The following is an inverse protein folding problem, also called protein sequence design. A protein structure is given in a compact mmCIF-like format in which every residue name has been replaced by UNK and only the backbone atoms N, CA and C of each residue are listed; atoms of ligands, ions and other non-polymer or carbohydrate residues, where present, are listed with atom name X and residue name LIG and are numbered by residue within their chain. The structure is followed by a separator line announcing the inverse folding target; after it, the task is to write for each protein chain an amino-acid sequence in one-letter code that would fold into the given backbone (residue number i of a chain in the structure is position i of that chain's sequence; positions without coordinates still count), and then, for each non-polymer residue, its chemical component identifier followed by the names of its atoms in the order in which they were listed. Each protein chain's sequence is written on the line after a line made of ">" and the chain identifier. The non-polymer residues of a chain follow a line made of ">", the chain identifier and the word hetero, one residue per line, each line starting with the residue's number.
data_IF_930784146535
#
_entry.id   IF_930784146535
#
_cell.length_a   1.000
_cell.length_b   1.000
_cell.length_c   1.000
_cell.angle_alpha   90.00
_cell.angle_beta   90.00
_cell.angle_gamma   90.00
#
_symmetry.space_group_name_H-M   'P 1'
#
loop_
_entity.id
_entity.type
_entity.pdbx_description
1 polymer ?
#
# COMPACT_ATOMS: atom_id res chain seq x y z
N UNK A 1 -46.37 -49.23 51.64
CA UNK A 1 -46.46 -48.50 51.09
C UNK A 1 -45.16 -48.66 49.58
N UNK A 2 -45.65 -48.38 48.79
CA UNK A 2 -44.66 -48.47 47.38
C UNK A 2 -44.54 -47.55 46.95
N UNK A 3 -42.84 -46.77 47.08
CA UNK A 3 -42.74 -45.84 46.17
C UNK A 3 -43.23 -46.33 44.81
N UNK A 4 -43.25 -45.42 43.77
CA UNK A 4 -43.19 -45.00 42.77
C UNK A 4 -41.99 -44.53 42.18
N UNK A 5 -41.52 -44.64 41.33
CA UNK A 5 -39.82 -44.84 40.53
C UNK A 5 -40.55 -44.12 39.44
N UNK A 6 -40.53 -42.72 38.48
CA UNK A 6 -40.99 -41.83 38.00
C UNK A 6 -39.75 -41.72 36.72
N UNK A 7 -39.50 -43.02 35.44
CA UNK A 7 -38.63 -42.53 34.67
C UNK A 7 -39.29 -41.33 33.84
N UNK A 8 -38.44 -40.41 34.10
CA UNK A 8 -38.15 -39.42 32.88
C UNK A 8 -37.42 -39.61 31.93
N UNK A 9 -37.87 -39.92 30.75
CA UNK A 9 -37.44 -40.05 29.25
C UNK A 9 -37.23 -38.36 28.49
N UNK A 10 -35.81 -38.08 28.60
CA UNK A 10 -35.61 -37.29 27.34
C UNK A 10 -34.94 -37.81 26.42
N UNK A 11 -35.88 -37.06 25.26
CA UNK A 11 -35.47 -37.05 24.03
C UNK A 11 -34.60 -35.95 23.70
N UNK A 12 -33.06 -36.26 23.07
CA UNK A 12 -32.44 -35.73 22.30
C UNK A 12 -32.34 -35.70 21.08
N UNK A 13 -33.37 -34.67 21.09
CA UNK A 13 -33.54 -34.28 19.36
C UNK A 13 -31.93 -33.67 18.79
N UNK A 14 -31.40 -34.63 18.46
CA UNK A 14 -30.33 -34.12 17.52
C UNK A 14 -30.81 -33.65 16.09
N UNK A 15 -30.88 -31.94 15.95
CA UNK A 15 -30.55 -31.46 14.28
C UNK A 15 -29.86 -31.78 13.90
N UNK A 16 -29.77 -32.73 12.69
CA UNK A 16 -28.77 -32.69 11.94
C UNK A 16 -28.72 -31.57 10.60
N UNK A 17 -28.12 -30.69 10.79
CA UNK A 17 -27.77 -29.54 9.63
C UNK A 17 -27.36 -30.09 9.17
N UNK A 18 -28.15 -29.86 7.92
CA UNK A 18 -28.15 -30.42 6.30
C UNK A 18 -27.28 -29.44 5.93
N UNK A 19 -25.56 -29.30 5.68
CA UNK A 19 -24.86 -28.68 4.92
C UNK A 19 -25.43 -28.05 3.03
N UNK A 20 -26.21 -29.11 2.55
CA UNK A 20 -26.20 -29.65 1.06
C UNK A 20 -27.26 -29.45 0.26
N UNK A 21 -28.35 -28.51 0.76
CA UNK A 21 -29.02 -27.79 0.16
C UNK A 21 -29.30 -26.72 -0.54
N UNK A 22 -28.04 -25.92 -0.22
CA UNK A 22 -27.67 -24.59 -0.84
C UNK A 22 -27.21 -24.96 -2.22
N UNK A 23 -26.39 -25.88 -2.62
CA UNK A 23 -25.10 -26.09 -2.99
C UNK A 23 -25.62 -26.42 -4.68
N UNK A 24 -27.06 -27.51 -4.14
CA UNK A 24 -27.77 -27.87 -5.36
C UNK A 24 -28.70 -27.20 -5.86
N UNK A 25 -29.32 -25.82 -5.27
CA UNK A 25 -30.18 -24.78 -5.73
C UNK A 25 -29.29 -24.05 -6.36
N UNK A 26 -27.88 -23.89 -6.75
CA UNK A 26 -26.75 -23.00 -6.88
C UNK A 26 -27.31 -23.69 -7.93
N UNK A 27 -26.06 -25.32 -8.62
CA UNK A 27 -25.80 -25.69 -9.26
C UNK A 27 -27.45 -25.95 -10.33
N UNK A 28 -28.75 -26.25 -9.63
CA UNK A 28 -29.65 -25.73 -10.39
C UNK A 28 -29.93 -24.96 -11.38
N UNK A 29 -29.60 -23.45 -11.11
CA UNK A 29 -29.22 -22.16 -11.45
C UNK A 29 -28.60 -22.06 -12.77
N UNK A 30 -27.88 -22.35 -12.53
CA UNK A 30 -26.98 -22.57 -13.58
C UNK A 30 -27.01 -23.28 -15.09
N UNK A 31 -27.83 -24.33 -14.51
CA UNK A 31 -27.96 -25.16 -15.88
C UNK A 31 -29.11 -25.10 -16.10
N UNK A 32 -30.26 -24.48 -15.92
CA UNK A 32 -32.14 -24.49 -16.18
C UNK A 32 -31.58 -23.00 -17.29
N UNK A 33 -30.72 -22.52 -17.84
CA UNK A 33 -30.62 -21.50 -18.80
C UNK A 33 -29.39 -22.13 -19.76
N UNK A 34 -29.81 -22.55 -20.63
CA UNK A 34 -29.03 -23.62 -21.54
C UNK A 34 -28.66 -22.87 -22.68
N UNK A 35 -29.49 -22.02 -23.22
CA UNK A 35 -29.31 -21.42 -24.78
C UNK A 35 -28.90 -19.57 -24.33
N UNK A 36 -29.05 -18.86 -23.70
CA UNK A 36 -29.40 -17.40 -23.84
C UNK A 36 -28.28 -16.45 -22.80
N UNK A 37 -27.76 -17.34 -22.11
CA UNK A 37 -26.05 -16.42 -21.31
C UNK A 37 -25.32 -16.47 -22.38
N UNK A 38 -24.11 -15.14 -21.91
CA UNK A 38 -23.20 -14.55 -22.41
C UNK A 38 -21.61 -15.62 -22.03
N UNK A 39 -21.24 -16.42 -23.02
CA UNK A 39 -20.20 -17.15 -22.53
C UNK A 39 -18.90 -16.26 -22.70
N UNK A 40 -17.87 -16.58 -21.41
CA UNK A 40 -16.27 -15.65 -22.07
C UNK A 40 -15.57 -16.80 -21.04
N UNK A 41 -13.96 -16.50 -20.98
CA UNK A 41 -13.46 -17.15 -20.65
C UNK A 41 -12.97 -15.94 -19.62
N UNK A 42 -12.31 -16.37 -18.30
CA UNK A 42 -11.92 -15.29 -17.46
C UNK A 42 -10.79 -16.26 -16.71
N UNK A 43 -10.00 -15.08 -15.80
CA UNK A 43 -8.84 -15.71 -14.84
C UNK A 43 -9.65 -15.19 -13.54
N UNK A 44 -9.16 -15.55 -12.09
CA UNK A 44 -9.14 -15.14 -11.00
C UNK A 44 -8.75 -14.50 -10.74
N UNK A 45 -8.89 -13.28 -10.50
CA UNK A 45 -8.27 -12.12 -9.56
C UNK A 45 -8.52 -11.88 -8.23
N UNK A 46 -7.46 -11.84 -7.62
CA UNK A 46 -8.05 -10.56 -6.18
C UNK A 46 -8.71 -9.20 -6.39
N UNK A 47 -9.72 -8.98 -5.83
CA UNK A 47 -10.35 -7.33 -5.79
C UNK A 47 -9.62 -5.87 -5.72
N UNK A 48 -8.15 -6.39 -5.05
CA UNK A 48 -7.18 -5.74 -4.62
C UNK A 48 -6.39 -5.25 -5.64
N UNK A 49 -6.48 -6.44 -7.02
CA UNK A 49 -5.14 -6.73 -7.97
C UNK A 49 -4.17 -7.10 -6.94
N UNK A 50 -2.95 -7.60 -7.84
CA UNK A 50 -1.68 -8.13 -7.78
C UNK A 50 -1.02 -6.52 -7.63
N UNK A 51 -0.62 -6.26 -6.34
CA UNK A 51 0.37 -5.60 -6.26
C UNK A 51 1.76 -5.97 -6.41
N UNK A 52 2.54 -5.45 -7.44
CA UNK A 52 3.89 -5.45 -7.20
C UNK A 52 4.87 -4.31 -6.28
N UNK A 53 5.40 -5.43 -5.66
CA UNK A 53 6.44 -3.85 -4.77
C UNK A 53 7.72 -4.13 -5.27
N UNK A 54 7.90 -2.66 -5.71
CA UNK A 54 9.58 -2.58 -6.21
C UNK A 54 9.95 -1.21 -5.79
N UNK A 55 11.37 -1.09 -5.53
CA UNK A 55 12.54 0.05 -5.10
C UNK A 55 13.07 0.96 -6.69
N UNK A 56 12.64 2.23 -6.67
CA UNK A 56 13.62 2.91 -7.67
C UNK A 56 15.25 3.58 -7.08
N UNK A 57 16.20 2.89 -6.70
CA UNK A 57 17.06 3.14 -6.50
C UNK A 57 18.04 3.87 -7.46
N UNK A 58 17.59 3.96 -8.86
CA UNK A 58 18.13 4.29 -10.12
C UNK A 58 18.91 3.31 -10.53
N UNK A 59 19.58 3.98 -11.88
CA UNK A 59 20.13 2.65 -12.26
C UNK A 59 21.31 1.50 -11.93
N UNK A 60 21.66 1.61 -10.93
CA UNK A 60 22.27 0.80 -9.78
C UNK A 60 21.49 0.08 -9.30
N UNK A 61 20.18 -0.24 -9.33
CA UNK A 61 19.27 -0.71 -8.22
C UNK A 61 19.66 -0.86 -6.68
N UNK A 62 18.56 -0.83 -5.99
CA UNK A 62 18.72 -1.61 -4.29
C UNK A 62 19.27 -3.02 -4.59
N UNK A 63 19.87 -2.79 -3.48
CA UNK A 63 20.09 -4.40 -3.16
C UNK A 63 19.31 -4.07 -1.50
N UNK A 64 18.98 -5.49 -1.47
CA UNK A 64 18.12 -5.92 -0.46
C UNK A 64 19.23 -6.62 0.74
N UNK A 65 19.14 -5.74 2.06
CA UNK A 65 19.91 -6.20 3.05
C UNK A 65 19.32 -7.28 4.01
N UNK A 66 18.13 -6.95 4.33
CA UNK A 66 17.33 -8.20 4.77
C UNK A 66 16.02 -8.23 4.72
N UNK A 67 15.30 -9.31 4.50
CA UNK A 67 13.38 -9.98 3.82
C UNK A 67 12.93 -9.98 5.40
N UNK A 68 11.92 -9.78 6.09
CA UNK A 68 11.35 -10.10 7.32
C UNK A 68 9.95 -11.23 7.02
N UNK A 69 9.37 -11.05 5.60
CA UNK A 69 8.67 -11.88 5.23
C UNK A 69 8.81 -13.32 4.53
N UNK A 70 8.17 -14.18 4.87
CA UNK A 70 8.09 -15.34 3.94
C UNK A 70 6.67 -14.83 2.83
N UNK A 71 6.93 -16.09 1.82
CA UNK A 71 5.45 -16.51 0.71
C UNK A 71 4.89 -17.27 1.90
N UNK A 72 3.30 -16.75 1.77
CA UNK A 72 1.85 -17.14 1.96
C UNK A 72 1.80 -15.78 3.30
N UNK A 73 3.08 -15.40 4.14
CA UNK A 73 2.59 -13.90 5.18
C UNK A 73 1.60 -13.21 5.13
N UNK A 74 0.97 -13.41 6.13
CA UNK A 74 -0.37 -11.91 6.23
C UNK A 74 0.12 -10.63 6.90
N UNK A 75 0.51 -9.59 6.05
CA UNK A 75 1.37 -8.71 6.80
C UNK A 75 -0.17 -7.90 6.58
N UNK A 76 0.25 -6.27 7.91
CA UNK A 76 -0.84 -5.45 7.62
C UNK A 76 0.11 -4.18 6.64
N UNK A 77 -1.27 -3.31 6.36
CA UNK A 77 -1.05 -1.91 5.86
C UNK A 77 0.15 -1.22 7.25
N UNK A 78 1.59 -0.37 6.03
CA UNK A 78 3.06 -0.02 7.17
C UNK A 78 4.31 -1.49 7.47
N UNK A 79 3.72 -2.33 7.86
CA UNK A 79 4.48 -3.58 8.33
C UNK A 79 6.17 -3.37 7.41
N UNK A 80 7.06 -3.47 7.92
CA UNK A 80 8.54 -3.74 7.59
C UNK A 80 8.72 -4.95 6.27
N UNK A 81 8.68 -4.56 5.19
CA UNK A 81 8.83 -6.02 4.86
C UNK A 81 10.51 -6.12 4.04
N UNK A 82 11.14 -5.51 4.06
CA UNK A 82 12.40 -5.34 4.02
C UNK A 82 13.08 -4.32 3.81
N UNK A 83 14.70 -3.86 4.05
CA UNK A 83 15.68 -3.54 4.68
C UNK A 83 16.46 -3.11 3.68
N UNK A 84 16.63 -1.84 3.14
CA UNK A 84 17.67 -2.07 1.67
C UNK A 84 19.32 -1.68 2.23
N UNK A 85 20.19 -2.12 1.73
CA UNK A 85 21.66 -2.21 1.95
C UNK A 85 22.25 -0.58 2.77
N UNK A 86 22.40 0.53 2.00
CA UNK A 86 22.07 1.71 2.01
C UNK A 86 21.46 2.27 3.31
N UNK A 87 20.73 1.60 4.23
CA UNK A 87 20.27 1.85 5.41
C UNK A 87 20.57 2.36 6.64
N UNK A 88 21.94 1.51 6.92
CA UNK A 88 23.09 1.99 8.14
C UNK A 88 23.15 3.65 7.44
N UNK A 89 23.92 3.80 5.86
CA UNK A 89 24.53 4.71 5.63
C UNK A 89 23.16 6.05 5.91
N UNK A 90 22.17 5.90 5.17
CA UNK A 90 21.07 6.77 5.34
C UNK A 90 20.70 7.31 7.04
N UNK A 91 21.11 6.51 7.62
CA UNK A 91 20.95 6.78 9.52
C UNK A 91 21.81 7.44 9.99
N UNK A 92 23.17 7.34 9.25
CA UNK A 92 24.21 7.80 9.90
C UNK A 92 24.42 9.41 9.07
N UNK A 93 23.38 9.61 7.98
CA UNK A 93 23.41 10.89 7.47
C UNK A 93 22.69 11.60 8.16
N UNK A 94 21.46 10.55 8.63
CA UNK A 94 20.22 11.55 9.20
C UNK A 94 20.66 12.37 11.25
N UNK A 95 21.75 11.30 11.43
CA UNK A 95 22.73 11.89 12.84
C UNK A 95 23.43 12.87 12.85
N UNK A 96 24.19 12.82 11.80
CA UNK A 96 24.92 14.07 11.27
C UNK A 96 24.03 15.23 10.82
N UNK A 97 22.92 14.94 10.22
CA UNK A 97 22.81 16.57 9.79
C UNK A 97 21.71 16.99 11.53
N UNK A 98 21.49 15.93 11.98
CA UNK A 98 20.74 16.12 13.10
C UNK A 98 22.20 17.02 14.24
N UNK A 99 23.25 16.65 14.49
CA UNK A 99 23.92 16.86 15.07
C UNK A 99 24.67 18.28 14.54
N UNK A 100 24.46 18.29 12.82
CA UNK A 100 24.91 19.99 12.85
C UNK A 100 23.57 21.03 13.32
N UNK A 101 22.44 20.68 13.75
CA UNK A 101 21.40 22.00 13.87
C UNK A 101 21.70 22.01 15.49
N UNK A 102 22.04 21.31 16.32
CA UNK A 102 22.78 20.92 17.62
C UNK A 102 23.71 22.29 17.59
N UNK A 103 24.94 21.94 16.53
CA UNK A 103 25.85 23.29 16.52
C UNK A 103 25.54 24.39 16.32
N UNK A 104 24.22 24.45 15.54
CA UNK A 104 23.73 26.01 15.26
C UNK A 104 23.36 26.36 16.54
N UNK A 105 22.56 25.96 17.01
CA UNK A 105 21.52 26.12 18.01
C UNK A 105 22.65 26.35 19.12
N UNK A 106 23.60 25.76 19.46
CA UNK A 106 24.55 26.15 20.65
C UNK A 106 25.45 27.32 20.18
N UNK A 107 25.49 28.18 18.67
CA UNK A 107 26.23 28.76 18.39
C UNK A 107 24.96 30.57 18.36
N UNK A 108 23.94 29.91 18.18
CA UNK A 108 22.92 31.13 18.39
C UNK A 108 22.51 31.19 19.88
N UNK A 109 22.95 30.47 20.81
CA UNK A 109 22.76 30.54 22.16
C UNK A 109 24.21 31.71 22.92
N UNK A 110 25.17 31.51 22.42
CA UNK A 110 26.43 32.21 22.56
C UNK A 110 26.38 33.45 21.44
N UNK A 111 25.88 33.50 20.57
CA UNK A 111 25.37 34.80 20.33
C UNK A 111 24.27 35.55 20.65
N UNK A 112 22.66 35.21 20.86
CA UNK A 112 22.32 35.56 21.89
C UNK A 112 22.86 36.14 23.54
N UNK A 113 23.62 35.64 23.93
CA UNK A 113 24.44 36.32 25.31
C UNK A 113 25.07 37.52 24.93
N UNK A 114 25.81 37.64 23.75
CA UNK A 114 26.56 38.58 23.41
C UNK A 114 25.45 40.07 22.81
N UNK A 115 24.58 39.53 21.96
CA UNK A 115 23.84 40.48 22.14
C UNK A 115 22.98 41.07 23.23
N UNK A 116 22.44 40.47 24.14
CA UNK A 116 22.09 40.78 25.27
C UNK A 116 22.92 42.09 26.06
N UNK A 117 23.90 41.22 25.56
CA UNK A 117 25.24 42.42 26.31
C UNK A 117 25.41 44.02 25.33
N UNK A 118 25.28 43.45 24.16
CA UNK A 118 25.77 44.55 23.25
C UNK A 118 24.44 45.94 23.23
N UNK A 119 23.42 45.00 23.66
CA UNK A 119 22.03 46.14 23.57
C UNK A 119 21.91 46.52 24.98
N UNK A 120 22.25 45.84 25.70
CA UNK A 120 22.71 46.63 27.63
C UNK A 120 23.57 47.45 27.28
N UNK A 121 24.96 47.44 26.62
CA UNK A 121 25.88 48.87 26.77
C UNK A 121 25.32 49.80 26.13
N UNK A 122 24.49 49.47 24.75
CA UNK A 122 24.19 50.40 23.62
C UNK A 122 23.59 51.53 24.75
N UNK A 123 22.52 50.85 25.25
CA UNK A 123 21.31 51.33 26.19
C UNK A 123 22.04 52.21 27.30
N UNK A 124 23.03 51.75 27.96
CA UNK A 124 23.79 52.75 28.52
C UNK A 124 24.26 53.66 28.43
N UNK A 125 25.33 53.73 27.37
CA UNK A 125 26.26 54.81 26.31
C UNK A 125 24.98 55.97 25.87
N UNK A 126 23.65 55.05 25.43
CA UNK A 126 22.38 56.57 25.01
C UNK A 126 22.26 56.85 26.49
N UNK A 127 21.74 57.03 27.38
CA UNK A 127 21.23 57.09 28.64
C UNK A 127 22.59 58.24 29.23
N UNK A 128 23.75 58.27 28.42
CA UNK A 128 24.86 59.33 29.27
C UNK A 128 24.72 60.46 28.36
N UNK A 129 24.34 60.48 27.30
CA UNK A 129 24.51 61.28 26.60
C UNK A 129 23.69 62.84 26.50
N UNK A 130 22.91 63.31 27.17
CA UNK A 130 22.32 64.09 28.05
C UNK A 130 23.47 64.80 28.46
N UNK A 131 24.32 64.31 29.33
CA UNK A 131 25.40 65.12 30.39
C UNK A 131 26.26 64.84 29.48
N UNK A 132 26.41 64.97 28.39
CA UNK A 132 27.82 64.87 27.71
C UNK A 132 29.12 64.29 28.07
N UNK A 133 29.10 63.26 28.74
CA UNK A 133 29.73 61.79 29.35
C UNK A 133 30.42 61.49 28.70
N UNK A 134 29.80 61.10 27.56
CA UNK A 134 29.92 60.06 26.26
C UNK A 134 30.28 61.11 25.26
N UNK A 135 31.24 60.55 23.69
CA UNK A 135 31.29 61.46 22.69
C UNK A 135 30.09 60.73 21.55
N UNK A 136 29.62 61.35 20.46
CA UNK A 136 28.51 60.31 19.76
C UNK A 136 28.94 59.48 19.03
N UNK A 137 30.38 59.22 18.50
CA UNK A 137 30.75 58.34 17.81
C UNK A 137 30.62 57.17 18.70
N UNK A 138 31.35 56.91 20.02
CA UNK A 138 30.87 55.95 20.79
C UNK A 138 29.44 55.10 21.17
N UNK A 139 28.79 56.35 21.05
CA UNK A 139 27.06 55.91 20.77
C UNK A 139 26.65 54.91 20.02
N UNK A 140 27.49 55.74 18.69
CA UNK A 140 27.44 54.99 17.09
C UNK A 140 28.09 53.66 16.95
N UNK A 141 29.24 53.87 17.91
CA UNK A 141 29.86 52.50 18.00
C UNK A 141 29.05 50.93 18.05
N UNK A 142 28.89 51.55 19.62
CA UNK A 142 27.76 50.67 20.23
C UNK A 142 26.68 50.21 19.55
N UNK A 143 25.64 51.26 18.84
CA UNK A 143 24.71 51.08 18.38
C UNK A 143 25.05 49.82 17.23
N UNK A 144 26.08 49.64 16.27
CA UNK A 144 26.59 48.90 15.22
C UNK A 144 27.08 47.72 15.82
N UNK A 145 27.64 47.90 17.38
CA UNK A 145 27.07 46.53 17.58
C UNK A 145 26.81 45.97 18.15
N UNK A 146 25.18 46.37 18.60
CA UNK A 146 23.97 45.87 19.46
C UNK A 146 23.40 45.07 17.36
N UNK A 147 23.01 46.47 15.92
CA UNK A 147 22.74 45.82 15.40
C UNK A 147 23.59 44.59 14.54
N UNK A 148 25.24 44.63 14.79
CA UNK A 148 25.30 43.22 13.74
C UNK A 148 25.17 42.40 14.81
N UNK A 149 25.04 42.10 16.51
CA UNK A 149 24.64 40.83 16.84
C UNK A 149 23.36 40.81 16.62
N UNK A 150 22.11 41.43 16.20
CA UNK A 150 20.72 40.89 16.05
C UNK A 150 20.78 40.41 14.84
N UNK A 151 21.79 40.97 13.61
CA UNK A 151 21.87 40.31 12.28
C UNK A 151 22.52 38.77 12.03
N UNK A 152 23.73 38.71 13.32
CA UNK A 152 24.03 37.51 13.35
C UNK A 152 23.16 36.47 14.27
N UNK A 153 22.29 36.63 15.05
CA UNK A 153 21.27 36.16 15.11
C UNK A 153 20.26 35.79 14.60
N UNK A 154 19.61 36.51 13.38
CA UNK A 154 19.11 36.30 12.28
C UNK A 154 19.51 35.32 11.11
N UNK A 155 20.85 35.60 10.94
CA UNK A 155 21.97 34.71 9.99
C UNK A 155 21.67 33.32 10.48
N UNK A 156 21.51 33.33 12.14
CA UNK A 156 21.91 31.69 13.00
C UNK A 156 20.94 31.14 12.74
N UNK A 157 19.25 31.70 12.71
CA UNK A 157 17.62 31.59 12.68
C UNK A 157 17.55 30.81 11.12
N UNK A 158 18.20 31.88 10.33
CA UNK A 158 18.02 30.99 9.01
C UNK A 158 19.11 29.73 8.67
N UNK A 159 20.26 29.59 9.33
CA UNK A 159 20.86 28.99 9.01
C UNK A 159 20.24 27.20 9.89
N UNK A 160 19.75 27.47 10.86
CA UNK A 160 19.11 26.71 11.58
C UNK A 160 17.86 25.82 10.98
N UNK A 161 17.14 27.19 10.15
CA UNK A 161 16.12 26.67 9.31
C UNK A 161 16.54 25.48 8.00
N UNK A 162 17.45 26.24 7.44
CA UNK A 162 17.78 25.26 6.08
C UNK A 162 18.53 23.74 6.42
N UNK A 163 19.23 24.00 7.94
CA UNK A 163 19.66 22.60 8.39
C UNK A 163 18.80 21.43 9.40
N UNK A 164 17.31 22.18 9.17
CA UNK A 164 15.97 21.42 9.66
C UNK A 164 15.57 20.80 8.16
N UNK A 165 15.72 21.49 6.83
CA UNK A 165 15.02 21.37 6.29
C UNK A 165 15.93 20.22 5.34
N UNK A 166 17.05 20.37 5.57
CA UNK A 166 18.20 19.14 5.24
C UNK A 166 17.97 17.97 5.95
N UNK A 167 17.45 17.76 6.99
CA UNK A 167 17.48 17.10 7.73
C UNK A 167 16.04 16.45 7.50
N UNK A 168 15.44 16.95 7.06
CA UNK A 168 13.89 16.29 6.68
C UNK A 168 14.00 15.17 5.19
N UNK A 169 14.83 15.98 4.33
CA UNK A 169 15.57 15.03 3.06
C UNK A 169 16.26 14.35 3.55
N UNK A 170 17.02 13.88 4.28
CA UNK A 170 17.63 13.13 4.92
C UNK A 170 17.24 11.84 5.89
N UNK A 171 15.75 12.43 6.48
CA UNK A 171 14.87 11.87 6.64
C UNK A 171 13.82 11.00 5.82
N UNK A 172 13.48 11.32 5.04
CA UNK A 172 13.16 11.21 3.98
C UNK A 172 13.30 9.96 3.14
N UNK A 173 15.01 10.29 2.88
CA UNK A 173 16.20 9.01 2.60
C UNK A 173 15.68 8.08 2.94
N UNK A 174 16.18 8.23 4.34
CA UNK A 174 16.29 6.87 5.59
C UNK A 174 14.67 6.10 5.31
N UNK A 175 13.72 6.78 5.24
CA UNK A 175 12.18 6.11 5.30
C UNK A 175 12.16 5.33 4.05
N UNK A 176 12.82 5.96 2.89
CA UNK A 176 12.86 5.25 1.32
C UNK A 176 13.92 3.73 1.27
N UNK A 177 14.66 3.39 2.50
CA UNK A 177 15.61 2.20 2.61
C UNK A 177 14.22 1.45 3.36
N UNK A 178 13.35 1.70 3.73
CA UNK A 178 12.67 0.27 4.17
C UNK A 178 11.31 0.18 3.26
N UNK A 179 11.19 -0.88 3.07
CA UNK A 179 9.83 -1.42 2.19
C UNK A 179 9.02 -1.68 2.69
N UNK A 180 7.65 -1.23 2.76
CA UNK A 180 6.47 -1.15 3.78
C UNK A 180 5.62 -1.89 2.51
N UNK A 181 4.72 -2.48 3.87
CA UNK A 181 3.28 -3.02 3.05
C UNK A 181 2.99 -1.95 2.70
N UNK A 182 1.95 -2.00 1.53
CA UNK A 182 1.20 -0.23 1.00
C UNK A 182 -0.41 -0.95 1.53
N UNK A 183 -0.85 -2.05 1.77
CA UNK A 183 -2.48 -2.83 1.78
C UNK A 183 -1.66 -4.10 3.04
N UNK A 184 -3.19 -4.05 3.86
CA UNK A 184 -3.12 -4.89 4.56
C UNK A 184 -3.50 -6.63 3.05
N UNK A 185 -2.87 -7.61 3.62
CA UNK A 185 -2.88 -8.59 2.45
C UNK A 185 -1.73 -9.78 2.53
N UNK A 186 -1.78 -10.86 1.35
CA UNK A 186 -1.21 -11.60 1.64
C UNK A 186 0.18 -11.78 0.62
N UNK A 187 1.20 -12.13 0.87
CA UNK A 187 2.67 -12.46 0.11
C UNK A 187 2.61 -13.44 -0.63
N UNK A 188 2.00 -13.45 -2.12
CA UNK A 188 1.63 -14.04 -3.24
C UNK A 188 3.24 -14.28 -3.70
N UNK A 189 4.51 -14.13 -3.94
CA UNK A 189 6.01 -14.41 -4.56
C UNK A 189 6.25 -13.51 -3.90
N UNK A 190 7.98 -14.16 -4.09
CA UNK A 190 9.19 -13.36 -3.55
C UNK A 190 10.03 -13.65 -4.70
N UNK A 191 10.63 -12.29 -5.45
CA UNK A 191 11.17 -12.04 -6.79
C UNK A 191 12.68 -12.23 -6.37
N UNK A 192 13.19 -11.38 -4.81
CA UNK A 192 14.58 -10.96 -4.70
C UNK A 192 14.31 -11.80 -3.15
N UNK A 193 15.72 -12.06 -2.90
CA UNK A 193 16.72 -12.49 -1.51
C UNK A 193 17.19 -11.38 -0.82
N UNK A 194 17.69 -11.65 0.23
CA UNK A 194 18.23 -10.95 1.10
C UNK A 194 19.64 -11.09 0.06
N UNK A 195 20.43 -9.88 0.26
CA UNK A 195 21.64 -9.82 -1.00
C UNK A 195 21.68 -9.80 -2.43
N UNK A 196 20.50 -10.10 -2.92
CA UNK A 196 20.22 -9.79 -3.99
C UNK A 196 19.95 -8.53 -4.56
N UNK A 197 20.22 -7.72 -6.02
CA UNK A 197 19.42 -6.66 -6.22
C UNK A 197 17.74 -6.79 -6.95
N UNK A 198 16.96 -5.42 -6.36
CA UNK A 198 15.93 -5.22 -6.95
C UNK A 198 16.30 -5.11 -8.75
N UNK A 199 15.59 -5.55 -9.42
CA UNK A 199 15.51 -5.28 -10.55
C UNK A 199 13.77 -5.07 -11.33
N UNK A 200 13.55 -5.47 -12.48
CA UNK A 200 12.51 -4.78 -13.30
C UNK A 200 11.38 -5.84 -12.67
N UNK A 201 11.25 -7.47 -12.47
CA UNK A 201 10.25 -7.70 -11.49
C UNK A 201 10.05 -7.26 -10.16
N UNK A 202 10.98 -6.33 -9.78
CA UNK A 202 10.26 -6.10 -8.52
C UNK A 202 10.75 -7.06 -7.36
N UNK A 203 10.76 -6.86 -6.04
CA UNK A 203 11.29 -7.48 -4.58
C UNK A 203 9.74 -8.64 -4.69
N UNK A 204 8.98 -8.23 -4.76
CA UNK A 204 7.27 -9.16 -4.61
C UNK A 204 6.36 -8.50 -5.15
N UNK A 205 5.40 -9.67 -4.50
CA UNK A 205 3.99 -9.50 -5.04
C UNK A 205 3.20 -10.01 -3.81
N UNK A 206 1.79 -8.95 -3.43
CA UNK A 206 1.44 -9.03 -2.90
C UNK A 206 -0.23 -8.97 -3.04
N UNK A 207 -1.42 -9.02 -2.45
CA UNK A 207 -2.64 -8.73 -2.79
C UNK A 207 -3.54 -8.88 -1.63
N UNK A 208 -4.78 -8.54 -1.12
CA UNK A 208 -5.54 -8.54 -0.07
C UNK A 208 -6.57 -9.82 -0.81
N UNK A 209 -6.30 -10.79 -0.17
CA UNK A 209 -7.44 -12.04 -0.70
C UNK A 209 -8.60 -12.03 0.00
N UNK A 210 -8.75 -11.59 0.76
CA UNK A 210 -10.49 -11.48 1.52
C UNK A 210 -11.54 -11.37 0.23
N UNK A 211 -11.30 -10.77 -0.76
CA UNK A 211 -12.35 -10.70 -2.00
C UNK A 211 -11.77 -11.24 -3.40
N UNK A 212 -12.43 -12.05 -3.98
CA UNK A 212 -11.93 -12.46 -5.44
C UNK A 212 -12.81 -11.98 -6.18
N UNK A 213 -12.53 -11.55 -7.38
CA UNK A 213 -13.21 -11.06 -8.64
C UNK A 213 -12.60 -12.09 -9.59
N UNK A 214 -13.65 -12.46 -10.85
CA UNK A 214 -13.44 -13.02 -12.15
C UNK A 214 -13.18 -11.67 -12.95
N UNK A 215 -12.20 -11.77 -13.54
CA UNK A 215 -11.90 -11.03 -14.77
C UNK A 215 -12.27 -11.68 -16.34
N UNK A 216 -13.57 -11.68 -16.47
CA UNK A 216 -13.86 -11.88 -17.98
C UNK A 216 -13.37 -11.34 -18.97
N UNK A 217 -13.39 -12.22 -19.81
CA UNK A 217 -13.25 -11.39 -21.33
C UNK A 217 -14.36 -11.65 -22.50
N UNK A 218 -15.36 -10.79 -22.36
CA UNK A 218 -16.21 -10.70 -23.09
C UNK A 218 -16.53 -9.86 -24.40
N UNK A 219 -16.83 -10.48 -25.60
CA UNK A 219 -16.58 -10.00 -26.75
C UNK A 219 -17.26 -9.21 -26.86
N UNK A 220 -16.95 -7.87 -27.80
CA UNK A 220 -17.43 -6.37 -27.93
C UNK A 220 -18.87 -7.04 -28.39
N UNK A 221 -18.85 -7.63 -29.14
CA UNK A 221 -20.34 -8.02 -29.97
C UNK A 221 -21.56 -8.44 -28.97
N UNK A 222 -21.36 -8.90 -28.11
CA UNK A 222 -22.27 -9.43 -26.80
C UNK A 222 -22.44 -8.45 -25.41
N UNK A 223 -21.78 -7.67 -25.29
CA UNK A 223 -21.55 -6.50 -24.09
C UNK A 223 -23.12 -6.16 -24.04
N UNK A 224 -23.89 -5.92 -25.41
CA UNK A 224 -24.73 -5.51 -25.03
C UNK A 224 -26.00 -5.95 -24.21
N UNK A 225 -25.23 -7.37 -23.98
CA UNK A 225 -26.35 -8.34 -23.39
C UNK A 225 -26.18 -8.18 -21.98
N UNK A 226 -24.72 -7.42 -21.47
CA UNK A 226 -24.56 -7.82 -20.38
C UNK A 226 -24.20 -6.64 -19.40
N UNK A 227 -24.80 -6.84 -18.23
CA UNK A 227 -25.04 -5.63 -16.96
C UNK A 227 -25.06 -5.92 -16.14
N UNK A 228 -24.37 -5.08 -15.14
CA UNK A 228 -23.92 -5.03 -14.05
C UNK A 228 -25.16 -5.51 -12.54
N UNK A 229 -24.98 -6.15 -11.90
CA UNK A 229 -26.20 -6.88 -11.21
C UNK A 229 -26.44 -8.07 -11.61
N UNK A 230 -25.78 -8.80 -12.99
CA UNK A 230 -26.25 -9.96 -13.32
C UNK A 230 -25.48 -11.07 -12.52
N UNK A 231 -26.13 -12.58 -12.59
CA UNK A 231 -25.40 -13.27 -12.41
C UNK A 231 -25.00 -14.54 -12.98
N UNK A 232 -23.72 -14.77 -12.89
CA UNK A 232 -22.58 -15.37 -13.49
C UNK A 232 -22.26 -16.68 -13.14
N UNK A 233 -22.23 -17.90 -13.56
CA UNK A 233 -21.74 -18.83 -12.76
C UNK A 233 -20.47 -19.60 -13.79
N UNK A 234 -19.38 -19.63 -12.80
CA UNK A 234 -17.98 -19.85 -12.94
C UNK A 234 -17.78 -21.31 -12.83
N UNK A 235 -16.88 -21.75 -13.81
CA UNK A 235 -16.71 -23.41 -13.73
C UNK A 235 -15.16 -23.23 -14.28
N UNK A 236 -14.29 -24.16 -13.79
CA UNK A 236 -13.52 -24.61 -14.43
C UNK A 236 -12.96 -26.06 -14.74
N UNK A 237 -11.49 -26.65 -14.96
CA UNK A 237 -11.23 -27.96 -15.30
C UNK A 237 -10.56 -28.73 -13.29
N UNK A 238 -11.53 -29.22 -12.92
CA UNK A 238 -10.96 -29.90 -11.65
C UNK A 238 -12.09 -28.90 -10.50
N UNK A 239 -12.84 -27.69 -10.72
CA UNK A 239 -13.70 -27.81 -9.78
C UNK A 239 -14.56 -28.91 -9.49
N UNK A 240 -14.93 -29.15 -8.39
CA UNK A 240 -16.16 -29.77 -7.59
C UNK A 240 -17.43 -29.42 -7.64
N UNK A 241 -17.80 -28.36 -8.12
CA UNK A 241 -18.78 -27.78 -8.23
C UNK A 241 -19.11 -26.04 -9.12
N UNK A 242 -19.73 -25.65 -9.48
CA UNK A 242 -20.11 -24.30 -10.11
C UNK A 242 -19.89 -23.51 -9.03
N UNK A 243 -19.51 -22.42 -9.09
CA UNK A 243 -19.29 -21.03 -8.34
C UNK A 243 -20.17 -19.83 -8.81
N UNK A 244 -21.00 -19.32 -7.96
CA UNK A 244 -21.83 -17.82 -8.06
C UNK A 244 -20.40 -17.09 -8.17
N UNK A 245 -21.26 -15.87 -9.03
CA UNK A 245 -20.65 -14.31 -9.13
C UNK A 245 -21.31 -13.32 -9.43
N UNK A 246 -21.35 -12.21 -9.12
CA UNK A 246 -22.41 -11.04 -9.55
C UNK A 246 -21.22 -10.13 -10.21
N UNK A 247 -21.96 -9.85 -11.61
CA UNK A 247 -21.40 -8.58 -12.01
C UNK A 247 -21.47 -7.44 -11.67
N UNK A 248 -20.11 -7.03 -11.68
CA UNK A 248 -19.85 -5.50 -10.96
C UNK A 248 -19.36 -4.62 -11.49
N UNK A 249 -18.64 -4.33 -12.41
CA UNK A 249 -17.89 -3.29 -13.24
C UNK A 249 -17.89 -3.94 -15.05
N UNK A 250 -18.01 -3.24 -15.55
CA UNK A 250 -17.89 -3.53 -17.07
C UNK A 250 -17.10 -2.57 -17.44
N UNK A 251 -15.82 -3.52 -17.95
CA UNK A 251 -14.69 -2.06 -18.14
C UNK A 251 -14.64 -1.12 -19.67
N UNK A 252 -14.11 -0.13 -19.42
CA UNK A 252 -14.46 0.71 -20.61
C UNK A 252 -13.46 0.60 -21.78
N UNK A 253 -12.40 0.05 -21.82
CA UNK A 253 -11.59 -0.50 -22.96
C UNK A 253 -11.75 -1.43 -23.91
N UNK A 254 -11.59 -1.11 -25.13
CA UNK A 254 -11.60 -3.30 -26.05
C UNK A 254 -10.52 -3.09 -26.43
N UNK A 255 -10.19 -4.57 -26.05
CA UNK A 255 -8.52 -4.86 -26.03
C UNK A 255 -8.80 -6.29 -27.00
N UNK A 256 -7.51 -6.57 -27.34
CA UNK A 256 -7.40 -7.89 -27.64
C UNK A 256 -7.25 -8.87 -27.16
N UNK A 257 -8.06 -10.36 -27.30
CA UNK A 257 -8.19 -11.49 -26.13
C UNK A 257 -6.82 -11.88 -26.02
N UNK A 258 -6.55 -11.84 -24.46
CA UNK A 258 -5.28 -12.23 -24.22
C UNK A 258 -4.68 -13.60 -23.81
N UNK A 259 -6.37 -14.38 -23.62
CA UNK A 259 -6.08 -15.51 -22.82
C UNK A 259 -5.71 -16.84 -24.03
N UNK A 260 -6.49 -16.33 -25.51
CA UNK A 260 -6.44 -17.24 -26.29
C UNK A 260 -5.18 -17.10 -27.69
N UNK A 261 -4.46 -16.32 -27.12
CA UNK A 261 -3.35 -15.96 -27.90
C UNK A 261 -2.13 -17.35 -28.16
N UNK A 262 -2.61 -18.22 -27.71
CA UNK A 262 -1.35 -18.97 -27.99
C UNK A 262 -2.00 -19.97 -28.62
N UNK A 263 -2.82 -19.89 -29.74
CA UNK A 263 -3.45 -21.05 -31.10
C UNK A 263 -3.43 -19.50 -32.23
N UNK A 264 -1.96 -19.56 -33.45
CA UNK A 264 -1.54 -19.04 -34.48
C UNK A 264 -2.23 -19.18 -35.29
N UNK A 265 -3.86 -19.74 -35.14
CA UNK A 265 -4.88 -19.77 -36.29
C UNK A 265 -6.40 -19.17 -35.61
N UNK A 266 -6.03 -18.74 -34.40
CA UNK A 266 -7.48 -18.07 -33.85
C UNK A 266 -7.26 -16.67 -34.80
N UNK A 267 -8.09 -16.22 -34.72
CA UNK A 267 -8.96 -14.70 -35.19
C UNK A 267 -8.57 -13.68 -34.73
N UNK A 268 -7.33 -13.11 -35.25
CA UNK A 268 -6.64 -11.78 -34.61
C UNK A 268 -7.44 -10.94 -34.20
N UNK A 269 -8.53 -10.73 -34.67
CA UNK A 269 -9.26 -9.68 -34.63
C UNK A 269 -10.36 -9.55 -33.16
N UNK A 270 -10.14 -10.58 -32.61
CA UNK A 270 -11.36 -10.91 -31.45
C UNK A 270 -11.18 -9.58 -30.41
N UNK A 271 -12.11 -8.84 -30.17
CA UNK A 271 -11.99 -7.48 -29.49
C UNK A 271 -12.88 -8.17 -28.40
N UNK A 272 -11.95 -7.86 -27.37
CA UNK A 272 -12.92 -7.72 -25.95
C UNK A 272 -13.15 -7.09 -24.97
N UNK A 273 -13.99 -6.95 -24.03
CA UNK A 273 -13.85 -6.12 -22.89
C UNK A 273 -13.80 -7.13 -21.45
N UNK A 274 -13.11 -6.35 -20.50
CA UNK A 274 -12.86 -6.73 -19.74
C UNK A 274 -14.15 -6.65 -18.59
N UNK A 275 -15.18 -7.57 -17.86
CA UNK A 275 -16.04 -7.73 -17.22
C UNK A 275 -15.54 -8.21 -16.04
N UNK A 276 -15.77 -7.25 -14.78
CA UNK A 276 -15.26 -7.75 -13.06
C UNK A 276 -16.56 -8.27 -12.70
N UNK A 277 -16.45 -9.76 -12.30
CA UNK A 277 -17.79 -10.73 -11.47
C UNK A 277 -17.11 -10.54 -10.03
N UNK A 278 -17.47 -10.23 -9.01
CA UNK A 278 -17.31 -10.53 -7.74
C UNK A 278 -17.92 -12.38 -7.54
N UNK A 279 -16.57 -12.61 -6.77
CA UNK A 279 -17.45 -14.34 -6.10
C UNK A 279 -17.63 -13.94 -4.82
N UNK A 280 -18.85 -15.02 -4.39
CA UNK A 280 -19.19 -15.45 -3.35
C UNK A 280 -18.22 -15.06 -2.50
N UNK A 281 -18.79 -15.25 -1.06
CA UNK A 281 -17.54 -15.31 0.10
C UNK A 281 -17.17 -16.91 0.28
N UNK A 282 -17.77 -18.12 0.14
CA UNK A 282 -18.42 -19.01 0.50
C UNK A 282 -16.72 -19.94 -0.65
N UNK A 283 -16.78 -18.33 -2.06
CA UNK A 283 -15.68 -19.51 -3.45
C UNK A 283 -14.48 -19.06 -2.63
N UNK A 284 -13.94 -18.09 -2.06
CA UNK A 284 -13.01 -17.12 -1.67
C UNK A 284 -12.10 -18.21 -0.75
N UNK A 285 -12.53 -19.06 -0.11
CA UNK A 285 -11.74 -20.20 0.93
C UNK A 285 -10.91 -21.03 -0.29
N UNK A 286 -11.98 -21.46 -1.46
CA UNK A 286 -11.71 -22.73 -2.19
C UNK A 286 -10.63 -22.21 -3.30
N UNK A 287 -10.74 -20.61 -3.46
CA UNK A 287 -10.13 -20.65 -4.83
C UNK A 287 -9.16 -19.24 -4.22
N UNK A 288 -8.89 -19.02 -3.43
CA UNK A 288 -7.56 -18.11 -2.84
C UNK A 288 -6.02 -18.23 -3.46
N UNK A 289 -5.97 -20.05 -3.39
CA UNK A 289 -4.45 -19.88 -3.36
C UNK A 289 -4.07 -20.34 -5.63
N UNK A 290 -5.51 -19.79 -5.92
CA UNK A 290 -5.74 -19.91 -7.64
C UNK A 290 -5.42 -18.85 -8.28
N UNK A 291 -5.06 -17.88 -7.43
CA UNK A 291 -4.79 -16.84 -8.86
C UNK A 291 -4.35 -17.12 -9.83
N UNK A 292 -5.15 -16.28 -11.13
CA UNK A 292 -4.61 -16.39 -12.36
C UNK A 292 -5.10 -17.85 -12.62
N UNK A 293 -5.84 -18.57 -12.46
CA UNK A 293 -6.03 -19.57 -12.56
C UNK A 293 -7.26 -19.08 -14.10
N UNK A 294 -7.33 -20.30 -15.15
CA UNK A 294 -8.05 -19.50 -15.45
C UNK A 294 -9.82 -20.39 -16.01
N UNK A 295 -10.68 -19.55 -15.90
CA UNK A 295 -12.18 -20.69 -15.31
C UNK A 295 -13.30 -20.37 -16.99
N UNK A 296 -14.26 -21.08 -17.25
CA UNK A 296 -15.05 -20.51 -18.05
C UNK A 296 -16.16 -19.73 -17.15
N UNK A 297 -16.48 -18.49 -17.28
CA UNK A 297 -18.04 -17.77 -16.98
C UNK A 297 -19.06 -17.98 -17.74
N UNK A 298 -20.24 -17.83 -17.64
CA UNK A 298 -21.51 -17.54 -18.11
C UNK A 298 -22.59 -16.84 -17.21
N UNK A 299 -22.43 -15.93 -18.08
CA UNK A 299 -23.30 -14.78 -17.23
C UNK A 299 -24.71 -15.13 -18.16
N UNK A 300 -25.76 -14.99 -16.89
CA UNK A 300 -26.95 -14.99 -17.36
C UNK A 300 -28.07 -14.04 -17.26
N UNK A 301 -28.98 -13.98 -18.39
CA UNK A 301 -29.55 -12.62 -18.67
C UNK A 301 -30.23 -12.02 -17.88
#
# INVERSE_FOLDING_TARGET
>A
MPVKIILSAVVLTVLFTQPNDQVLAEESRCQSTTHQGVGALGRIEPRSRVIRISHNAGPQGARVEQLFINESDHVKSGDTLAILSDHSKKKAEVETATARIKVLEAQRVAEQALHTYNKKEHLRHQSLQPDAAVSISQIEAKKMAYEQSLANLNRFAAEIHQAQSELKVSQAELDNTLIRAPIHGTILKIHRRSGERIGDSGLLEMADLSQLDIVAEVYETDLHRVRVGQTGCISGAGFEHTYLAEVRELGYLVRKNDINDTDPLSDRDNRIIEVRLTLETSAVEDLQHQIFRQVKVKILP
#
